data_IF_211308750271
#
_entry.id   IF_211308750271
#
_cell.length_a   1.000
_cell.length_b   1.000
_cell.length_c   1.000
_cell.angle_alpha   90.00
_cell.angle_beta   90.00
_cell.angle_gamma   90.00
#
_symmetry.space_group_name_H-M   'P 1'
#
loop_
_entity.id
_entity.type
_entity.pdbx_description
1 polymer ?
#
# COMPACT_ATOMS: atom_id res chain seq x y z
N UNK A 1 -13.58 31.95 50.43
CA UNK A 1 -13.53 32.64 49.21
C UNK A 1 -13.04 31.29 48.33
N UNK A 2 -13.70 30.47 47.74
CA UNK A 2 -13.12 29.10 46.92
C UNK A 2 -13.07 29.56 45.86
N UNK A 3 -11.42 29.83 45.33
CA UNK A 3 -11.47 29.92 44.11
C UNK A 3 -11.87 28.46 42.78
N UNK A 4 -12.83 28.31 41.92
CA UNK A 4 -12.84 27.82 41.46
C UNK A 4 -11.98 27.69 40.10
N UNK A 5 -10.99 26.53 40.25
CA UNK A 5 -10.10 26.68 38.90
C UNK A 5 -11.20 25.91 37.87
N UNK A 6 -11.41 26.73 37.15
CA UNK A 6 -11.60 26.17 35.69
C UNK A 6 -11.18 25.43 34.72
N UNK A 7 -10.42 24.53 34.76
CA UNK A 7 -9.97 23.34 34.17
C UNK A 7 -10.78 22.82 32.81
N UNK A 8 -9.90 24.07 31.52
CA UNK A 8 -10.85 23.83 30.30
C UNK A 8 -10.41 22.42 29.71
N UNK A 9 -10.50 21.29 29.51
CA UNK A 9 -10.66 20.40 29.26
C UNK A 9 -10.67 20.58 27.77
N UNK A 10 -9.01 20.47 27.32
CA UNK A 10 -9.16 20.72 25.55
C UNK A 10 -9.27 19.07 24.85
N UNK A 11 -10.66 18.89 24.50
CA UNK A 11 -10.84 18.21 24.07
C UNK A 11 -9.94 17.92 22.80
N UNK A 12 -8.79 17.05 22.60
CA UNK A 12 -7.83 16.92 21.05
C UNK A 12 -8.83 16.27 20.46
N UNK A 13 -9.82 16.71 19.82
CA UNK A 13 -10.25 15.55 18.81
C UNK A 13 -9.39 14.86 17.71
N UNK A 14 -8.89 13.78 18.08
CA UNK A 14 -8.15 12.75 17.64
C UNK A 14 -8.78 12.89 16.16
N UNK A 15 -8.19 13.00 15.15
CA UNK A 15 -9.11 13.05 13.68
C UNK A 15 -8.98 11.26 13.01
N UNK A 16 -9.69 10.55 13.77
CA UNK A 16 -9.35 8.92 12.66
C UNK A 16 -9.98 9.46 11.59
N UNK A 17 -9.22 8.59 10.86
CA UNK A 17 -9.87 8.30 9.17
C UNK A 17 -10.59 7.51 9.20
N UNK A 18 -11.21 6.82 8.23
CA UNK A 18 -12.20 5.90 7.43
C UNK A 18 -12.09 6.46 5.72
N UNK A 19 -12.32 4.63 5.14
CA UNK A 19 -11.83 4.46 4.05
C UNK A 19 -12.56 5.67 3.33
N UNK A 20 -13.36 6.27 3.24
CA UNK A 20 -14.77 7.55 2.59
C UNK A 20 -13.97 8.56 2.81
N UNK A 21 -14.04 8.88 3.78
CA UNK A 21 -13.44 10.04 3.82
C UNK A 21 -12.01 10.59 4.31
N UNK A 22 -10.88 9.37 4.18
CA UNK A 22 -9.45 9.42 3.98
C UNK A 22 -8.88 10.11 2.47
N UNK A 23 -8.51 10.73 1.91
CA UNK A 23 -8.54 11.92 0.92
C UNK A 23 -7.44 10.90 -0.33
N UNK A 24 -7.59 11.28 -1.46
CA UNK A 24 -7.77 10.35 -2.40
C UNK A 24 -6.25 11.15 -3.35
N UNK A 25 -5.32 10.27 -3.35
CA UNK A 25 -3.96 10.96 -3.69
C UNK A 25 -3.94 11.47 -5.69
N UNK A 26 -4.95 10.75 -5.91
CA UNK A 26 -5.30 11.10 -7.50
C UNK A 26 -7.07 11.98 -7.66
N UNK A 27 -7.33 11.66 -6.43
CA UNK A 27 -8.52 12.78 -6.99
C UNK A 27 -8.88 14.15 -6.49
N UNK A 28 -9.68 14.81 -6.75
CA UNK A 28 -9.47 16.46 -6.87
C UNK A 28 -9.17 17.02 -5.40
N UNK A 29 -9.07 16.20 -4.27
CA UNK A 29 -8.47 16.25 -3.22
C UNK A 29 -7.11 15.84 -2.59
N UNK A 30 -6.59 15.83 -3.63
CA UNK A 30 -4.75 15.44 -4.03
C UNK A 30 -3.93 16.24 -3.25
N UNK A 31 -4.45 17.13 -2.49
CA UNK A 31 -3.70 18.40 -1.93
C UNK A 31 -3.81 18.24 -0.53
N UNK A 32 -4.70 17.49 -0.11
CA UNK A 32 -4.91 16.94 1.06
C UNK A 32 -4.43 15.88 1.56
N UNK A 33 -3.59 15.09 0.26
CA UNK A 33 -2.41 14.12 0.81
C UNK A 33 -1.03 14.77 1.01
N UNK A 34 -1.42 16.02 0.88
CA UNK A 34 0.30 16.56 1.01
C UNK A 34 1.02 16.55 0.14
N UNK A 35 0.60 16.41 -1.19
CA UNK A 35 0.94 16.30 -2.20
C UNK A 35 0.93 17.59 -3.08
N UNK A 36 2.05 18.00 -4.26
CA UNK A 36 1.89 19.52 -5.05
C UNK A 36 0.95 18.90 -5.95
N UNK A 37 0.98 17.44 -6.42
CA UNK A 37 0.29 17.16 -7.91
C UNK A 37 -0.45 15.94 -7.46
N UNK A 38 -1.38 15.24 -8.42
CA UNK A 38 -1.73 13.79 -8.32
C UNK A 38 -0.86 13.26 -8.55
N UNK A 39 -0.78 12.28 -7.32
CA UNK A 39 -0.11 10.59 -7.26
C UNK A 39 -0.23 9.82 -6.78
N UNK A 40 0.30 8.54 -6.18
CA UNK A 40 0.26 7.30 -5.91
C UNK A 40 0.49 7.64 -4.33
N UNK A 41 0.45 8.46 -3.49
CA UNK A 41 1.47 8.29 -2.15
C UNK A 41 0.09 9.92 -1.70
N UNK A 42 -0.34 8.77 -0.27
CA UNK A 42 -1.38 9.49 0.19
C UNK A 42 -1.12 9.66 1.55
N UNK A 43 -0.15 11.25 2.60
CA UNK A 43 -0.01 11.20 4.00
C UNK A 43 -0.51 12.50 4.29
N UNK A 44 -2.00 12.59 4.96
CA UNK A 44 -2.56 13.38 5.03
C UNK A 44 -2.50 13.90 6.56
N UNK A 45 -1.66 13.50 7.43
CA UNK A 45 -1.52 13.30 8.54
C UNK A 45 0.23 13.63 8.74
N UNK A 46 1.10 13.80 7.48
CA UNK A 46 2.05 14.82 7.96
C UNK A 46 3.21 13.67 8.39
N UNK A 47 3.38 12.36 8.00
CA UNK A 47 4.33 11.54 8.77
C UNK A 47 5.62 11.29 8.57
N UNK A 48 5.88 11.73 6.91
CA UNK A 48 6.75 12.07 6.69
C UNK A 48 6.82 13.39 6.09
N UNK A 49 8.05 14.54 5.96
CA UNK A 49 8.11 15.59 5.42
C UNK A 49 8.32 15.79 4.49
N UNK A 50 7.93 16.98 3.07
CA UNK A 50 7.75 17.40 2.17
C UNK A 50 8.87 16.57 1.19
N UNK A 51 10.14 16.64 1.75
CA UNK A 51 11.15 16.10 0.88
C UNK A 51 11.31 14.45 1.17
N UNK A 52 11.28 13.74 2.53
CA UNK A 52 10.87 12.44 2.42
C UNK A 52 9.59 11.79 1.32
N UNK A 53 8.50 12.51 1.46
CA UNK A 53 7.05 12.36 0.45
C UNK A 53 7.62 12.16 -0.98
N UNK A 54 8.29 13.56 -1.10
CA UNK A 54 8.83 13.00 -2.63
C UNK A 54 9.40 12.02 -3.25
N UNK A 55 10.38 12.06 -2.66
CA UNK A 55 10.93 10.85 -2.48
C UNK A 55 10.35 9.05 -2.62
N UNK A 56 9.34 9.49 -1.73
CA UNK A 56 8.37 8.16 -1.68
C UNK A 56 7.46 8.09 -2.93
N UNK A 57 7.28 9.24 -3.30
CA UNK A 57 6.46 9.40 -4.67
C UNK A 57 7.63 9.18 -5.72
N UNK A 58 8.58 9.60 -5.91
CA UNK A 58 9.74 8.90 -7.24
C UNK A 58 10.06 7.50 -7.29
N UNK A 59 9.59 7.08 -5.80
CA UNK A 59 10.05 5.88 -5.29
C UNK A 59 8.95 4.88 -5.98
N UNK A 60 7.35 5.44 -5.72
CA UNK A 60 6.54 4.71 -6.10
C UNK A 60 6.35 4.84 -7.81
N UNK A 61 6.43 5.92 -8.27
CA UNK A 61 6.41 6.18 -10.11
C UNK A 61 7.52 4.95 -10.56
N UNK A 62 9.07 5.11 -10.08
CA UNK A 62 10.24 3.98 -10.40
C UNK A 62 9.60 2.72 -10.03
N UNK A 63 8.73 2.29 -9.16
CA UNK A 63 8.86 1.10 -9.00
C UNK A 63 7.62 0.32 -10.11
N UNK A 64 6.71 0.99 -11.00
CA UNK A 64 6.10 0.78 -11.93
C UNK A 64 6.82 0.46 -12.88
N UNK A 65 7.87 1.38 -13.38
CA UNK A 65 9.16 1.08 -14.34
C UNK A 65 9.51 0.17 -14.41
N UNK A 66 10.06 -0.02 -12.97
CA UNK A 66 11.39 -1.27 -12.72
C UNK A 66 10.30 -2.67 -12.87
N UNK A 67 9.37 -2.98 -12.31
CA UNK A 67 8.47 -4.19 -12.61
C UNK A 67 8.53 -4.51 -13.89
N UNK A 68 8.22 -3.33 -14.75
CA UNK A 68 7.79 -3.34 -16.53
C UNK A 68 8.64 -4.65 -17.17
N UNK A 69 7.70 -5.71 -17.45
CA UNK A 69 8.15 -6.18 -18.85
C UNK A 69 7.87 -6.90 -19.94
N UNK A 70 8.16 -5.39 -21.04
CA UNK A 70 7.92 -5.19 -22.61
C UNK A 70 7.54 -6.67 -22.71
N UNK A 71 8.35 -7.44 -22.59
CA UNK A 71 8.39 -8.76 -23.80
C UNK A 71 7.75 -9.72 -23.22
N UNK A 72 6.85 -9.61 -22.27
CA UNK A 72 5.95 -10.74 -21.64
C UNK A 72 4.72 -10.77 -22.24
N UNK A 73 4.45 -12.37 -22.40
CA UNK A 73 3.36 -12.77 -22.55
C UNK A 73 2.21 -12.43 -22.15
N UNK A 74 2.43 -11.90 -20.61
CA UNK A 74 1.01 -11.82 -19.65
C UNK A 74 0.78 -9.76 -20.19
N UNK A 75 0.12 -9.80 -20.49
CA UNK A 75 -0.34 -8.15 -21.44
C UNK A 75 -0.25 -7.18 -20.01
N UNK A 76 -0.55 -7.61 -18.66
CA UNK A 76 -0.36 -6.69 -17.46
C UNK A 76 1.16 -6.46 -16.91
N UNK A 77 1.72 -7.63 -17.15
CA UNK A 77 3.47 -7.81 -16.66
C UNK A 77 4.05 -6.22 -18.01
N UNK A 78 3.46 -6.26 -18.99
CA UNK A 78 4.26 -5.10 -19.90
C UNK A 78 4.13 -4.48 -19.66
N UNK A 79 2.75 -3.67 -18.70
CA UNK A 79 2.69 -1.71 -18.09
C UNK A 79 3.29 -1.98 -16.82
N UNK A 80 3.88 -2.83 -16.20
CA UNK A 80 4.73 -2.95 -14.64
C UNK A 80 3.35 -2.93 -13.41
N UNK A 81 3.54 -2.82 -12.53
CA UNK A 81 2.62 -3.04 -11.01
C UNK A 81 2.65 -1.43 -10.82
N UNK A 82 1.33 -1.10 -9.75
CA UNK A 82 1.24 0.03 -9.44
C UNK A 82 1.21 -0.18 -7.75
N UNK A 83 2.08 0.42 -7.32
CA UNK A 83 2.21 1.00 -5.96
C UNK A 83 1.45 2.37 -5.62
N UNK A 84 0.98 2.01 -4.05
CA UNK A 84 -0.25 2.77 -3.63
C UNK A 84 0.32 3.18 -2.16
N UNK A 85 0.51 4.09 -1.61
CA UNK A 85 1.04 3.98 -0.17
C UNK A 85 -0.13 5.07 -0.06
N UNK A 86 -0.74 4.34 1.75
CA UNK A 86 -1.44 5.44 2.17
C UNK A 86 -0.98 5.69 3.91
N UNK A 87 -0.78 6.40 4.92
CA UNK A 87 -0.04 7.23 5.67
C UNK A 87 -1.25 7.47 6.53
N UNK A 88 -1.04 7.16 7.95
CA UNK A 88 -2.25 7.68 8.48
C UNK A 88 -1.61 7.58 9.99
N UNK A 89 -1.35 8.40 10.60
CA UNK A 89 -1.44 8.46 11.80
C UNK A 89 -2.20 7.14 13.16
N UNK A 90 -2.88 7.27 13.17
CA UNK A 90 -4.33 5.94 13.54
C UNK A 90 -4.69 5.46 12.48
N UNK A 91 -4.73 4.05 12.64
CA UNK A 91 -5.71 3.32 12.25
C UNK A 91 -7.10 3.42 10.66
N UNK A 92 -6.55 3.44 10.03
CA UNK A 92 -8.16 3.82 8.82
C UNK A 92 -9.39 2.81 8.93
N UNK A 93 -10.23 3.49 10.07
CA UNK A 93 -11.25 2.76 9.58
C UNK A 93 -12.18 2.41 8.31
N UNK A 94 -12.80 0.99 8.77
CA UNK A 94 -13.73 0.32 7.79
C UNK A 94 -15.37 0.32 8.58
N UNK A 95 -16.60 1.30 7.49
CA UNK A 95 -17.62 1.57 8.32
C UNK A 95 -18.37 0.17 8.29
N UNK A 96 -17.90 -1.08 7.22
CA UNK A 96 -18.91 -2.40 7.55
C UNK A 96 -18.06 -3.52 8.48
N UNK A 97 -17.24 -3.25 9.09
CA UNK A 97 -17.55 -4.06 10.63
C UNK A 97 -16.65 -5.54 10.03
N UNK A 98 -16.09 -5.55 8.84
CA UNK A 98 -14.98 -6.35 8.53
C UNK A 98 -13.70 -6.86 9.00
N UNK A 99 -13.89 -8.22 9.36
CA UNK A 99 -12.67 -8.65 10.54
C UNK A 99 -11.75 -9.35 9.69
N UNK A 100 -11.99 -9.61 7.87
CA UNK A 100 -10.67 -10.13 7.30
C UNK A 100 -9.53 -9.12 7.40
N UNK A 101 -8.52 -10.15 6.75
CA UNK A 101 -7.25 -9.44 6.54
C UNK A 101 -7.01 -8.81 5.16
N UNK A 102 -7.37 -9.05 4.46
CA UNK A 102 -7.21 -9.10 2.59
C UNK A 102 -8.19 -8.48 1.50
N UNK A 103 -9.25 -8.35 2.03
CA UNK A 103 -10.22 -7.70 0.63
C UNK A 103 -9.99 -6.12 0.89
N UNK A 104 -9.64 -5.74 -0.46
CA UNK A 104 -9.92 -4.44 -1.02
C UNK A 104 -9.85 -3.38 -0.03
N UNK A 105 -9.01 -2.48 0.43
CA UNK A 105 -8.88 -1.40 1.54
C UNK A 105 -9.53 0.02 0.74
N UNK A 106 -9.93 -0.35 -0.99
CA UNK A 106 -9.77 1.06 -1.78
C UNK A 106 -10.96 0.33 -2.14
N UNK A 107 -11.97 -0.16 -1.72
CA UNK A 107 -13.37 -0.04 -1.96
C UNK A 107 -14.30 0.84 -2.44
N UNK A 108 -13.61 2.34 -1.72
CA UNK A 108 -14.37 3.05 -1.79
C UNK A 108 -14.36 3.94 -3.65
N UNK A 109 -15.46 4.64 -3.76
CA UNK A 109 -15.29 4.85 -5.07
C UNK A 109 -14.17 5.80 -5.61
N UNK A 110 -13.96 6.89 -4.83
CA UNK A 110 -12.87 7.73 -4.84
C UNK A 110 -11.31 6.83 -5.18
N UNK A 111 -10.89 5.59 -4.42
CA UNK A 111 -9.96 4.80 -4.74
C UNK A 111 -9.72 3.70 -5.95
N UNK A 112 -11.24 3.53 -6.12
CA UNK A 112 -11.29 2.88 -7.36
C UNK A 112 -11.39 3.36 -8.58
N UNK A 113 -10.73 4.58 -8.81
CA UNK A 113 -10.08 5.62 -9.90
C UNK A 113 -8.73 5.29 -9.90
N UNK A 114 -8.00 4.47 -9.10
CA UNK A 114 -6.55 4.32 -9.32
C UNK A 114 -6.71 2.89 -10.00
N UNK A 115 -7.73 2.26 -10.39
CA UNK A 115 -7.79 1.40 -11.26
C UNK A 115 -8.52 1.77 -13.04
N UNK A 116 -7.41 1.97 -13.68
CA UNK A 116 -7.75 2.44 -15.06
C UNK A 116 -8.13 1.68 -16.14
N UNK A 117 -7.59 0.22 -16.16
CA UNK A 117 -6.91 -0.54 -17.05
C UNK A 117 -7.56 -1.93 -16.43
N UNK A 118 -8.01 -2.88 -16.97
CA UNK A 118 -7.65 -4.33 -17.17
C UNK A 118 -6.38 -5.06 -16.16
N UNK A 119 -5.85 -4.18 -16.22
CA UNK A 119 -4.06 -4.47 -15.91
C UNK A 119 -3.56 -4.04 -14.72
N UNK A 120 -4.10 -2.41 -14.28
CA UNK A 120 -4.13 -1.85 -12.80
C UNK A 120 -4.31 -3.14 -11.74
N UNK A 121 -4.28 -4.08 -11.82
CA UNK A 121 -4.88 -5.12 -11.09
C UNK A 121 -3.83 -5.21 -9.73
N UNK A 122 -3.02 -4.83 -9.56
CA UNK A 122 -2.32 -5.01 -8.59
C UNK A 122 -1.33 -3.61 -8.19
N UNK A 123 -3.23 -3.09 -8.01
CA UNK A 123 -2.34 -1.76 -7.02
C UNK A 123 -2.41 -2.22 -5.52
N UNK A 124 -1.37 -2.03 -4.87
CA UNK A 124 -1.21 -2.99 -3.48
C UNK A 124 -0.95 -1.24 -2.85
N UNK A 125 -1.99 -1.19 -1.53
CA UNK A 125 -1.74 -0.33 -0.70
C UNK A 125 -1.00 -0.71 0.40
N UNK A 126 -0.56 0.11 0.66
CA UNK A 126 0.55 0.22 2.38
C UNK A 126 -0.33 1.22 2.72
N UNK A 127 -0.96 0.81 4.20
CA UNK A 127 -1.16 1.22 4.98
C UNK A 127 -0.41 1.23 6.39
N UNK A 128 0.27 2.47 6.44
CA UNK A 128 1.11 2.65 7.71
C UNK A 128 0.40 3.66 8.71
N UNK A 129 0.35 2.65 9.72
CA UNK A 129 0.15 3.93 11.33
C UNK A 129 0.81 3.70 12.02
N UNK A 130 0.47 3.78 13.82
CA UNK A 130 1.24 4.16 14.73
C UNK A 130 1.37 2.17 15.36
N UNK A 131 0.47 1.54 14.87
CA UNK A 131 0.62 0.59 15.48
C UNK A 131 1.29 -0.85 14.46
N UNK A 132 2.00 -0.03 13.25
CA UNK A 132 2.85 -0.96 12.53
C UNK A 132 2.07 -0.66 10.92
N UNK A 133 2.46 -1.56 9.79
CA UNK A 133 2.35 -1.89 8.79
C UNK A 133 0.62 -2.74 8.71
N UNK A 134 -0.24 -2.20 7.89
CA UNK A 134 -0.87 -3.21 7.00
C UNK A 134 -0.64 -3.25 5.42
N UNK A 135 -1.00 -4.41 4.92
CA UNK A 135 -1.08 -4.33 3.92
C UNK A 135 -1.95 -4.29 2.86
N UNK A 136 -2.72 -3.66 2.06
CA UNK A 136 -3.75 -3.77 1.25
C UNK A 136 -3.96 -4.67 -0.27
N UNK A 137 -4.37 -5.40 -0.33
CA UNK A 137 -4.05 -5.57 -2.11
C UNK A 137 -5.19 -6.26 -2.79
N UNK A 138 -5.56 -5.67 -4.26
CA UNK A 138 -6.15 -6.05 -5.01
C UNK A 138 -5.99 -7.65 -5.83
N UNK A 139 -7.22 -8.16 -5.51
CA UNK A 139 -6.90 -9.24 -6.23
C UNK A 139 -7.93 -9.72 -7.03
N UNK A 140 -7.11 -9.25 -8.65
CA UNK A 140 -6.93 -9.52 -10.00
C UNK A 140 -6.41 -10.40 -10.90
N UNK A 141 -5.16 -10.75 -10.70
CA UNK A 141 -4.75 -11.36 -11.55
C UNK A 141 -3.56 -12.41 -10.43
N UNK A 142 -2.79 -13.47 -11.47
CA UNK A 142 -1.94 -14.69 -10.56
C UNK A 142 -0.15 -14.06 -10.10
N UNK A 143 -0.73 -12.38 -9.34
CA UNK A 143 0.50 -11.99 -9.33
C UNK A 143 0.74 -11.15 -7.99
N UNK A 144 -0.24 -11.36 -7.12
CA UNK A 144 -0.33 -10.75 -5.91
C UNK A 144 0.96 -12.22 -4.74
N UNK A 145 1.54 -11.00 -3.94
CA UNK A 145 1.88 -11.84 -3.33
C UNK A 145 1.12 -12.47 -2.48
N UNK A 146 0.99 -13.82 -1.31
CA UNK A 146 0.35 -14.32 -0.75
C UNK A 146 0.37 -13.72 0.77
N UNK A 147 -0.53 -13.84 1.79
CA UNK A 147 -0.36 -12.89 3.30
C UNK A 147 1.26 -12.97 3.91
N UNK A 148 1.61 -14.34 3.96
CA UNK A 148 2.84 -14.41 4.54
C UNK A 148 3.83 -13.66 3.35
N UNK A 149 4.06 -13.89 2.65
CA UNK A 149 5.05 -12.91 2.00
C UNK A 149 5.08 -11.31 2.03
N UNK A 150 3.68 -10.95 2.19
CA UNK A 150 3.56 -9.31 2.67
C UNK A 150 3.58 -9.02 4.31
N UNK A 151 3.42 -9.96 5.36
CA UNK A 151 3.41 -10.04 6.20
C UNK A 151 5.09 -10.20 6.13
N UNK A 152 6.16 -11.06 5.92
CA UNK A 152 7.65 -10.81 5.58
C UNK A 152 8.24 -9.82 5.30
N UNK A 153 7.59 -9.44 4.24
CA UNK A 153 7.95 -7.40 3.70
C UNK A 153 7.91 -6.70 4.69
N UNK A 154 6.86 -6.27 6.04
CA UNK A 154 6.46 -5.30 6.62
C UNK A 154 7.69 -5.59 8.02
N UNK A 155 7.52 -6.75 8.20
CA UNK A 155 8.23 -7.64 9.38
C UNK A 155 9.57 -7.01 9.08
N UNK A 156 10.23 -7.23 7.96
CA UNK A 156 11.57 -7.08 7.56
C UNK A 156 11.99 -5.47 8.27
N UNK A 157 11.19 -5.28 8.64
CA UNK A 157 11.57 -3.42 8.96
C UNK A 157 11.19 -2.91 10.73
N UNK A 158 10.46 -3.73 11.16
CA UNK A 158 9.84 -3.51 12.38
C UNK A 158 10.97 -2.30 13.17
N UNK A 159 12.49 -2.37 13.15
CA UNK A 159 13.06 -1.94 13.94
C UNK A 159 13.09 -0.07 13.37
N UNK A 160 12.44 0.11 12.13
CA UNK A 160 12.37 1.72 11.93
C UNK A 160 10.69 1.98 11.82
N UNK A 161 9.96 1.33 12.47
CA UNK A 161 8.19 1.08 12.92
C UNK A 161 8.82 1.77 14.35
N UNK A 162 9.11 0.93 15.23
CA UNK A 162 9.51 0.88 16.23
C UNK A 162 9.54 2.27 16.65
N UNK A 163 10.77 2.59 15.84
CA UNK A 163 11.40 3.99 16.15
C UNK A 163 10.53 5.19 15.19
N UNK A 164 9.53 4.88 14.43
CA UNK A 164 8.52 6.55 14.21
C UNK A 164 8.91 6.37 12.53
N UNK A 165 10.46 5.81 12.16
CA UNK A 165 10.93 6.19 10.91
C UNK A 165 10.11 5.30 10.21
N UNK A 166 9.39 6.31 9.44
CA UNK A 166 8.16 5.85 8.67
C UNK A 166 8.94 6.13 7.07
N UNK A 167 9.84 7.04 6.79
CA UNK A 167 10.49 6.74 5.84
C UNK A 167 11.07 5.87 5.24
N UNK A 168 12.42 4.99 6.14
CA UNK A 168 13.05 4.25 6.03
C UNK A 168 12.33 3.13 6.04
N UNK A 169 11.43 2.83 6.88
CA UNK A 169 10.55 1.78 7.00
C UNK A 169 9.70 1.66 5.16
N UNK A 170 9.47 2.28 4.89
CA UNK A 170 8.79 3.11 3.18
C UNK A 170 9.78 2.21 2.24
N UNK A 171 10.75 2.70 2.12
CA UNK A 171 12.01 2.82 1.64
C UNK A 171 12.35 1.19 1.31
N UNK A 172 12.67 0.87 2.39
CA UNK A 172 13.04 -0.45 2.65
C UNK A 172 12.13 -1.85 1.84
N UNK A 173 10.52 -1.11 2.41
CA UNK A 173 9.50 -2.16 1.82
C UNK A 173 9.25 -2.37 0.60
N UNK A 174 9.15 -0.87 0.21
CA UNK A 174 9.20 -0.78 -1.50
C UNK A 174 10.13 -1.67 -2.24
N UNK A 175 11.69 -1.60 -1.79
CA UNK A 175 12.49 -2.36 -2.75
C UNK A 175 12.42 -3.39 -2.40
N UNK A 176 12.13 -4.13 -1.33
CA UNK A 176 12.28 -5.72 -0.78
C UNK A 176 10.74 -6.19 -1.85
N UNK A 177 9.72 -5.31 -1.91
CA UNK A 177 8.94 -6.17 -2.36
C UNK A 177 9.27 -5.62 -4.22
N UNK A 178 9.61 -4.88 -4.42
CA UNK A 178 10.30 -4.34 -6.14
C UNK A 178 10.85 -5.74 -6.37
N UNK A 179 11.98 -5.84 -5.76
CA UNK A 179 12.73 -7.57 -5.60
C UNK A 179 12.05 -8.54 -5.61
N UNK A 180 11.50 -8.85 -4.48
CA UNK A 180 10.24 -10.11 -4.55
C UNK A 180 9.36 -9.92 -6.02
N UNK A 181 8.97 -9.53 -6.69
CA UNK A 181 8.05 -9.06 -8.12
C UNK A 181 9.10 -9.46 -9.25
N UNK A 182 9.92 -8.47 -9.04
CA UNK A 182 11.27 -9.01 -10.17
C UNK A 182 11.89 -10.75 -10.22
N UNK A 183 12.01 -10.64 -9.06
CA UNK A 183 12.30 -12.20 -8.62
C UNK A 183 11.12 -13.42 -9.52
N UNK A 184 10.18 -13.07 -8.76
CA UNK A 184 8.77 -13.68 -9.09
C UNK A 184 8.50 -13.97 -11.08
N UNK A 185 8.53 -12.58 -11.60
CA UNK A 185 8.63 -12.38 -12.85
C UNK A 185 9.98 -13.43 -13.45
N UNK A 186 11.07 -13.38 -13.27
CA UNK A 186 11.86 -14.15 -13.89
C UNK A 186 11.47 -15.18 -13.80
N UNK A 187 11.06 -15.99 -13.18
CA UNK A 187 10.59 -17.34 -12.62
C UNK A 187 9.31 -17.66 -13.84
N UNK A 188 8.54 -16.63 -13.84
CA UNK A 188 7.33 -16.93 -15.25
C UNK A 188 7.78 -16.58 -16.62
N UNK A 189 8.65 -15.81 -16.94
CA UNK A 189 9.65 -15.52 -18.06
C UNK A 189 10.83 -16.61 -18.34
N UNK A 190 11.22 -17.50 -17.51
CA UNK A 190 11.91 -19.03 -17.68
C UNK A 190 11.22 -19.90 -18.21
N UNK A 191 11.66 -20.39 -19.60
CA UNK A 191 11.09 -21.41 -20.73
C UNK A 191 11.46 -22.58 -20.12
N UNK A 192 12.60 -22.61 -19.00
CA UNK A 192 13.31 -24.02 -18.15
C UNK A 192 12.15 -24.63 -16.91
N UNK A 193 11.27 -23.47 -16.09
CA UNK A 193 10.77 -23.90 -15.33
C UNK A 193 9.71 -24.73 -15.78
N UNK A 194 9.12 -25.35 -14.88
CA UNK A 194 8.15 -26.53 -14.84
C UNK A 194 6.70 -25.49 -15.08
N UNK A 195 5.68 -25.73 -15.45
CA UNK A 195 4.27 -25.84 -14.97
C UNK A 195 3.32 -26.05 -13.91
N UNK A 196 4.31 -26.92 -13.12
CA UNK A 196 3.84 -27.48 -11.72
C UNK A 196 4.61 -26.72 -10.95
N UNK A 197 5.92 -25.91 -11.04
CA UNK A 197 6.43 -24.91 -10.25
C UNK A 197 5.47 -23.52 -10.62
N UNK A 198 5.17 -23.13 -11.85
CA UNK A 198 4.29 -22.38 -12.00
C UNK A 198 3.10 -22.32 -11.24
N UNK A 199 2.59 -23.35 -11.20
CA UNK A 199 1.43 -23.74 -10.56
C UNK A 199 1.74 -23.65 -9.20
N UNK A 200 2.69 -23.86 -8.83
CA UNK A 200 2.55 -23.72 -7.03
C UNK A 200 2.86 -22.44 -6.48
N UNK A 201 3.62 -21.45 -7.14
CA UNK A 201 3.28 -19.81 -7.25
C UNK A 201 1.85 -19.55 -7.37
N UNK A 202 1.12 -20.17 -7.73
CA UNK A 202 -0.70 -19.38 -8.29
C UNK A 202 -1.40 -19.77 -7.20
N UNK A 203 -1.07 -21.46 -6.46
CA UNK A 203 -1.79 -22.38 -5.41
C UNK A 203 -1.75 -21.64 -3.97
N UNK A 204 -0.48 -21.20 -3.45
CA UNK A 204 -0.47 -20.56 -2.91
C UNK A 204 -1.24 -18.88 -2.34
N UNK A 205 -1.79 -17.92 -3.43
CA UNK A 205 -2.98 -17.43 -4.00
C UNK A 205 -3.83 -17.92 -3.24
N UNK A 206 -4.68 -19.05 -3.24
CA UNK A 206 -6.17 -19.81 -3.32
C UNK A 206 -5.91 -20.17 -2.07
N UNK A 207 -5.49 -20.20 -1.12
CA UNK A 207 -5.41 -21.04 -0.27
C UNK A 207 -6.62 -19.86 1.24
N UNK A 208 -6.25 -19.14 1.01
CA UNK A 208 -6.92 -17.68 1.94
C UNK A 208 -8.28 -17.04 1.53
N UNK A 209 -9.16 -17.87 0.63
CA UNK A 209 -10.38 -17.67 -0.19
C UNK A 209 -11.52 -18.36 0.99
N UNK A 210 -11.09 -19.80 1.91
CA UNK A 210 -11.84 -20.16 2.85
C UNK A 210 -11.72 -19.66 4.06
#
# INVERSE_FOLDING_TARGET
>A
MFKFLILTCLIIKTHSWTWKDYPSPRGPDYSECGVSRPTYVCDPDGMLTDQEREEIVHMVEDFKEKTKRPNSNVPCMREGLRLVVALAKDKIGREDGWNGTTKLCFNDRKWTSLYTTDCDSVVQGIELNSDGFRVCYSLRWLMTLNYDEYKQLGYADEVHLENKNYFDALKNYIENMRMLYIHRFSIFDNPDVSNEERASLQSSNKLEEL
#
